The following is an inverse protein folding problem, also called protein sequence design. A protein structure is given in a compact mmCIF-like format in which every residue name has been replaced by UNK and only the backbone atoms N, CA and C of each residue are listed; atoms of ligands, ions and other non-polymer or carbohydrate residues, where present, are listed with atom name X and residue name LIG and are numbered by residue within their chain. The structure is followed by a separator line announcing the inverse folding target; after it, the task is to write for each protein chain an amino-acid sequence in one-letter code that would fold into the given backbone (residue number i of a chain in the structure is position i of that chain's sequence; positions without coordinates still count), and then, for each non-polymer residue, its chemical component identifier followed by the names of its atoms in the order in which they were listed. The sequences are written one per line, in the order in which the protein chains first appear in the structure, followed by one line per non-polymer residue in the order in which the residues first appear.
data_IF_922148017008
#
_entry.id   IF_922148017008
#
_cell.length_a   1.000
_cell.length_b   1.000
_cell.length_c   1.000
_cell.angle_alpha   90.00
_cell.angle_beta   90.00
_cell.angle_gamma   90.00
#
_symmetry.space_group_name_H-M   'P 1'
#
loop_
_entity.id
_entity.type
_entity.pdbx_description
1 polymer ?
#
# COMPACT_ATOMS: atom_id res chain seq x y z
N UNK A 1 -5.99 11.56 8.08
CA UNK A 1 -5.09 11.29 7.09
C UNK A 1 -5.96 9.70 6.92
N UNK A 2 -6.16 8.87 5.72
CA UNK A 2 -6.76 7.76 6.02
C UNK A 2 -5.86 6.96 5.19
N UNK A 3 -4.99 6.19 6.34
CA UNK A 3 -3.92 5.08 5.27
C UNK A 3 -4.75 3.63 6.10
N UNK A 4 -4.75 3.18 4.85
CA UNK A 4 -5.09 1.17 4.79
C UNK A 4 -4.16 0.38 5.67
N UNK A 5 -4.60 -0.37 6.16
CA UNK A 5 -3.65 -1.43 6.81
C UNK A 5 -2.28 -2.02 5.68
N UNK A 6 -1.56 -1.59 5.14
CA UNK A 6 -0.74 -1.57 4.14
C UNK A 6 0.02 -2.62 4.76
N UNK A 7 0.42 -2.70 6.05
CA UNK A 7 1.47 -3.58 6.34
C UNK A 7 1.24 -5.18 6.64
N UNK A 8 0.01 -5.25 6.34
CA UNK A 8 -0.99 -6.88 5.79
C UNK A 8 -0.35 -6.91 4.68
N UNK A 9 0.09 -6.31 3.36
CA UNK A 9 0.59 -6.59 2.26
C UNK A 9 2.28 -6.42 1.78
N UNK A 10 2.66 -6.72 2.76
CA UNK A 10 4.31 -6.79 3.21
C UNK A 10 4.97 -8.08 3.43
N UNK A 11 5.96 -8.51 2.93
CA UNK A 11 6.74 -9.47 3.38
C UNK A 11 6.83 -9.62 5.15
N UNK A 12 7.23 -10.46 5.45
CA UNK A 12 7.62 -11.24 7.10
C UNK A 12 8.70 -11.95 7.02
N UNK A 13 9.15 -12.21 6.12
CA UNK A 13 10.28 -12.99 5.45
C UNK A 13 11.35 -12.23 5.56
N UNK A 14 13.01 -12.49 6.07
CA UNK A 14 14.10 -12.01 5.80
C UNK A 14 14.79 -12.15 4.44
N UNK A 15 14.19 -12.98 4.08
CA UNK A 15 14.78 -13.65 2.53
C UNK A 15 14.54 -12.48 1.24
N UNK A 16 13.32 -11.71 1.54
CA UNK A 16 13.25 -10.52 0.32
C UNK A 16 12.76 -9.66 1.25
N UNK A 17 13.92 -8.48 1.29
CA UNK A 17 14.37 -7.36 1.89
C UNK A 17 13.73 -6.57 1.06
N UNK A 18 13.71 -6.31 0.05
CA UNK A 18 12.43 -5.86 -1.28
C UNK A 18 11.33 -5.11 -1.18
N UNK A 19 11.01 -6.22 -0.21
CA UNK A 19 8.97 -6.80 0.27
C UNK A 19 8.59 -6.28 1.69
N UNK A 20 9.75 -6.09 2.01
CA UNK A 20 9.49 -6.11 3.93
C UNK A 20 8.76 -4.99 4.20
N UNK A 21 8.75 -3.96 3.36
CA UNK A 21 8.49 -2.02 3.43
C UNK A 21 6.88 -2.00 2.24
N UNK A 22 6.66 -0.82 2.48
CA UNK A 22 5.80 -0.39 1.91
C UNK A 22 6.89 0.94 1.15
N UNK A 23 6.90 0.86 -0.26
CA UNK A 23 7.41 1.30 -1.55
C UNK A 23 6.19 2.95 -1.39
N UNK A 24 7.08 4.11 -1.15
CA UNK A 24 6.24 5.70 -1.51
C UNK A 24 6.87 6.09 -2.53
N UNK A 25 6.33 6.02 -4.11
CA UNK A 25 6.70 7.50 -4.94
C UNK A 25 5.82 8.55 -5.41
N UNK A 26 6.19 9.02 -5.76
CA UNK A 26 5.74 10.15 -5.97
C UNK A 26 4.11 10.01 -6.75
N UNK A 27 3.40 9.51 -7.71
CA UNK A 27 2.75 9.24 -8.07
C UNK A 27 1.98 7.48 -7.08
N UNK A 28 2.89 6.22 -7.12
CA UNK A 28 2.24 5.43 -6.25
C UNK A 28 2.74 4.94 -5.07
N UNK A 29 2.05 4.46 -3.91
CA UNK A 29 2.17 3.88 -2.67
C UNK A 29 1.85 2.38 -3.10
N UNK A 30 3.09 1.61 -2.51
CA UNK A 30 2.66 0.23 -3.19
C UNK A 30 3.34 -0.98 -2.28
N UNK A 31 2.34 -2.09 -1.76
CA UNK A 31 2.82 -2.90 -0.64
C UNK A 31 2.61 -4.19 -1.11
N UNK A 32 3.59 -5.11 -1.23
CA UNK A 32 3.66 -6.63 -1.74
C UNK A 32 4.37 -7.53 -0.93
N UNK A 33 3.92 -8.53 -0.71
CA UNK A 33 4.34 -9.80 -0.60
C UNK A 33 5.03 -10.82 -1.23
N UNK A 34 4.40 -10.73 -2.76
CA UNK A 34 4.84 -11.57 -4.13
C UNK A 34 3.46 -12.08 -4.41
N UNK A 35 2.68 -12.66 -3.32
CA UNK A 35 1.42 -13.04 -3.31
C UNK A 35 0.87 -12.01 -3.74
N UNK A 36 0.40 -11.21 -3.07
CA UNK A 36 -0.16 -9.89 -2.99
C UNK A 36 0.06 -8.55 -3.71
N UNK A 37 -0.28 -7.71 -4.45
CA UNK A 37 0.17 -6.54 -4.87
C UNK A 37 -0.63 -5.47 -4.64
N UNK A 38 -0.38 -4.50 -3.80
CA UNK A 38 -1.64 -3.18 -3.22
C UNK A 38 -1.03 -2.21 -4.15
N UNK A 39 -1.68 -0.89 -4.86
CA UNK A 39 -1.14 -0.01 -5.14
C UNK A 39 -2.45 1.49 -4.89
N UNK A 40 -1.95 2.15 -4.30
CA UNK A 40 -2.71 3.29 -3.96
C UNK A 40 -2.60 4.52 -4.93
N UNK A 41 -2.79 5.59 -4.54
CA UNK A 41 -2.42 7.04 -5.17
C UNK A 41 -1.67 7.63 -4.08
N UNK A 42 -0.30 8.11 -4.21
CA UNK A 42 0.51 8.59 -2.97
C UNK A 42 -0.02 9.74 -2.65
N UNK A 43 -0.77 11.03 -3.56
CA UNK A 43 -1.41 11.81 -3.23
C UNK A 43 -3.04 11.46 -2.40
N UNK A 44 -3.50 10.65 -2.67
CA UNK A 44 -4.51 9.86 -2.13
C UNK A 44 -4.53 9.98 -0.84
N UNK A 45 -3.05 8.71 -0.11
CA UNK A 45 -2.96 8.44 0.79
C UNK A 45 -2.34 9.85 2.23
N UNK A 46 -1.34 10.49 1.71
CA UNK A 46 -0.47 11.61 2.36
C UNK A 46 -1.10 13.37 1.76
N UNK A 47 -1.47 13.53 0.83
CA UNK A 47 -1.88 14.68 0.21
C UNK A 47 -0.69 14.69 -1.13
N UNK A 48 -1.22 16.15 -1.59
CA UNK A 48 0.06 16.55 -2.82
C UNK A 48 0.83 16.75 -2.30
N UNK A 49 0.89 17.75 -1.30
CA UNK A 49 2.49 18.17 -0.57
C UNK A 49 3.68 16.99 -0.08
N UNK A 50 2.94 16.23 0.24
CA UNK A 50 3.56 15.01 1.10
C UNK A 50 4.24 14.38 -0.83
N UNK A 51 3.17 14.03 -1.78
CA UNK A 51 3.59 13.43 -2.79
C UNK A 51 4.80 13.78 -3.38
N UNK A 52 4.39 15.77 -3.90
CA UNK A 52 5.58 16.46 -4.68
C UNK A 52 7.05 15.83 -3.84
N UNK A 53 7.14 16.30 -2.76
CA UNK A 53 8.61 15.98 -1.59
C UNK A 53 8.80 15.00 -1.32
N UNK A 54 8.42 13.35 -2.16
CA UNK A 54 8.75 12.54 -2.26
C UNK A 54 10.30 12.51 -3.12
N UNK A 55 11.18 11.87 -3.00
CA UNK A 55 12.36 11.90 -4.31
C UNK A 55 11.75 10.40 -5.29
N UNK A 56 12.66 11.04 -6.61
CA UNK A 56 12.06 9.98 -7.81
C UNK A 56 12.15 8.66 -7.82
N UNK A 57 13.58 8.33 -6.48
CA UNK A 57 13.74 6.88 -6.33
C UNK A 57 12.55 6.23 -5.49
N UNK A 58 11.70 7.10 -4.78
CA UNK A 58 10.80 7.10 -3.54
C UNK A 58 11.73 7.04 -2.10
N UNK A 59 10.65 6.81 -1.21
CA UNK A 59 11.34 6.30 0.24
C UNK A 59 10.60 4.83 0.44
N UNK A 60 10.87 4.32 1.67
CA UNK A 60 10.27 3.10 2.15
C UNK A 60 9.90 3.42 3.42
N UNK A 61 8.64 2.94 3.91
CA UNK A 61 8.01 3.09 5.33
C UNK A 61 7.98 1.24 5.92
N UNK A 62 8.66 0.93 6.93
CA UNK A 62 8.73 0.07 7.63
C UNK A 62 7.36 -0.57 7.40
N UNK A 63 6.62 -1.60 8.35
CA UNK A 63 5.87 -2.18 9.46
C UNK A 63 5.33 -1.42 10.48
N UNK A 64 6.32 -0.77 11.25
CA UNK A 64 6.23 -0.32 12.05
C UNK A 64 5.72 1.39 11.80
N UNK A 65 6.19 1.98 10.89
CA UNK A 65 6.16 3.15 10.68
C UNK A 65 4.29 3.21 9.95
N UNK A 66 4.31 2.35 9.50
CA UNK A 66 2.59 2.24 9.21
C UNK A 66 1.65 1.91 10.16
N UNK A 67 2.05 1.12 11.03
CA UNK A 67 1.21 0.64 12.38
C UNK A 67 1.05 1.93 13.02
N UNK A 68 2.23 2.89 13.42
CA UNK A 68 2.31 4.38 13.65
C UNK A 68 1.12 5.35 13.36
N UNK A 69 1.01 5.62 12.08
CA UNK A 69 0.53 6.33 11.10
C UNK A 69 -0.98 5.90 11.48
N UNK A 70 -1.28 4.89 11.29
CA UNK A 70 -2.35 4.48 11.44
C UNK A 70 -3.30 4.70 12.81
N UNK A 71 -2.01 4.13 13.42
CA UNK A 71 -3.28 3.95 14.83
C UNK A 71 -2.89 5.40 15.82
N UNK A 72 -2.26 5.96 15.56
CA UNK A 72 -1.68 7.61 16.41
C UNK A 72 -2.61 8.75 15.99
N UNK A 73 -3.79 8.67 15.13
CA UNK A 73 -4.46 9.69 14.73
C UNK A 73 -3.82 10.56 14.03
N UNK A 74 -2.96 10.32 13.06
CA UNK A 74 -1.99 11.13 12.27
C UNK A 74 -2.83 11.98 11.47
N UNK A 75 -2.39 13.20 11.54
CA UNK A 75 -2.77 14.41 10.84
C UNK A 75 -2.22 14.54 9.49
N UNK A 76 -0.67 14.60 9.47
CA UNK A 76 -0.12 14.73 8.31
C UNK A 76 1.27 14.24 8.81
N UNK A 77 1.81 13.78 7.25
CA UNK A 77 3.29 13.55 7.43
C UNK A 77 4.53 14.08 6.94
N UNK A 78 5.67 14.21 7.51
CA UNK A 78 6.37 15.29 6.71
C UNK A 78 7.96 14.34 6.18
N UNK A 79 7.90 14.43 5.36
CA UNK A 79 9.27 14.37 4.78
C UNK A 79 10.75 15.40 5.14
N UNK A 80 11.62 14.99 5.87
CA UNK A 80 12.79 16.35 6.25
C UNK A 80 13.56 16.86 4.99
N UNK A 81 13.91 17.83 4.65
CA UNK A 81 14.62 18.46 3.83
C UNK A 81 15.71 17.44 3.24
N UNK A 82 16.60 16.80 3.90
CA UNK A 82 17.56 15.97 3.38
C UNK A 82 17.12 14.61 3.08
N UNK A 83 16.09 14.45 3.01
CA UNK A 83 15.23 13.25 2.98
C UNK A 83 15.37 11.51 3.43
N UNK A 84 15.91 12.10 4.70
CA UNK A 84 16.52 10.93 5.65
C UNK A 84 15.70 10.83 6.97
N UNK A 85 14.58 11.17 7.02
CA UNK A 85 13.85 11.30 7.86
C UNK A 85 12.12 11.52 7.67
N UNK A 86 11.17 10.31 8.54
CA UNK A 86 9.76 11.19 8.33
C UNK A 86 9.29 11.64 9.56
N UNK A 87 8.62 12.59 9.41
CA UNK A 87 7.99 13.11 10.67
C UNK A 87 6.69 12.74 11.06
N UNK A 88 5.82 12.36 11.77
CA UNK A 88 4.71 11.73 12.16
C UNK A 88 3.77 12.98 12.64
N UNK A 89 3.42 13.56 12.32
CA UNK A 89 2.39 15.18 13.69
C UNK A 89 0.50 14.20 13.56
N UNK A 90 0.65 14.64 15.01
CA UNK A 90 -0.73 14.01 15.39
C UNK A 90 -1.62 15.44 14.94
N UNK A 91 -2.93 14.94 14.98
CA UNK A 91 -3.94 15.95 15.06
C UNK A 91 -3.82 17.35 15.90
N UNK A 92 -4.06 18.24 15.57
CA UNK A 92 -3.99 19.61 16.16
C UNK A 92 -4.67 18.95 17.82
N UNK A 93 -6.38 18.64 17.95
CA UNK A 93 -6.81 18.47 18.90
C UNK A 93 -5.98 17.40 19.87
N UNK A 94 -4.96 16.12 19.59
CA UNK A 94 -4.47 15.34 19.77
C UNK A 94 -2.72 15.70 20.05
N UNK A 95 -2.49 16.82 19.83
CA UNK A 95 -0.99 17.17 19.86
C UNK A 95 -0.54 17.93 21.02
N UNK A 96 -1.43 18.41 22.01
CA UNK A 96 -1.38 18.48 23.81
C UNK A 96 -0.78 17.16 24.28
N UNK A 97 -1.19 16.19 23.79
CA UNK A 97 -1.21 14.50 24.89
C UNK A 97 -0.49 13.43 23.69
N UNK A 98 -0.39 13.90 22.41
CA UNK A 98 0.55 12.42 21.66
C UNK A 98 1.46 13.31 21.20
N UNK A 99 2.54 13.18 21.41
CA UNK A 99 3.86 13.30 20.94
C UNK A 99 4.28 13.32 19.05
N UNK A 100 4.75 14.07 18.95
CA UNK A 100 5.57 13.78 17.45
C UNK A 100 6.62 12.71 17.33
N UNK A 101 6.89 12.03 16.48
CA UNK A 101 7.52 10.59 16.57
C UNK A 101 8.23 11.39 14.81
N UNK A 102 10.10 11.25 15.10
CA UNK A 102 10.66 10.91 14.04
C UNK A 102 10.93 9.96 13.77
N UNK A 103 11.21 9.16 12.34
CA UNK A 103 11.36 7.99 11.84
C UNK A 103 12.63 8.40 10.88
N UNK A 104 14.26 7.68 11.06
CA UNK A 104 15.23 7.62 10.39
C UNK A 104 14.66 6.36 8.94
N UNK A 105 14.26 6.83 7.78
CA UNK A 105 13.93 6.18 6.97
C UNK A 105 15.33 5.08 6.66
N UNK A 106 15.04 3.61 6.57
CA UNK A 106 15.61 2.86 6.31
C UNK A 106 16.54 3.15 4.62
N UNK A 107 18.06 2.76 5.21
CA UNK A 107 19.38 2.82 4.16
C UNK A 107 19.25 1.25 3.51
N UNK A 108 19.67 1.29 2.21
CA UNK A 108 20.25 -0.04 1.89
C UNK A 108 19.18 -1.03 1.44
N UNK A 109 17.86 -0.86 1.41
CA UNK A 109 17.33 -1.35 1.40
C UNK A 109 17.04 -1.73 -0.52
N UNK A 110 16.38 -2.87 -1.49
CA UNK A 110 17.04 -3.49 -2.47
C UNK A 110 15.84 -2.13 -3.18
N UNK A 111 15.88 -1.77 -4.65
CA UNK A 111 14.96 -1.42 -5.36
C UNK A 111 13.85 -2.29 -5.50
N UNK A 112 12.24 -1.56 -5.21
CA UNK A 112 11.26 -1.74 -5.76
C UNK A 112 11.15 -2.52 -7.00
N UNK A 113 10.56 -4.08 -7.17
CA UNK A 113 10.91 -4.23 -8.28
C UNK A 113 10.07 -3.63 -9.43
N UNK A 114 9.91 -3.86 -10.47
CA UNK A 114 8.81 -2.86 -11.10
C UNK A 114 7.72 -3.96 -11.14
N UNK A 115 6.49 -3.76 -10.60
CA UNK A 115 5.12 -3.64 -10.30
C UNK A 115 4.36 -3.08 -11.05
N UNK A 116 5.17 -2.40 -12.06
CA UNK A 116 3.83 -2.36 -13.24
C UNK A 116 3.90 -3.35 -14.75
N UNK A 117 4.90 -4.26 -14.39
CA UNK A 117 5.16 -5.57 -15.10
C UNK A 117 4.29 -6.40 -15.28
N UNK A 118 3.68 -6.69 -14.13
CA UNK A 118 2.46 -7.64 -13.38
C UNK A 118 1.28 -7.42 -13.23
N UNK A 119 0.73 -6.14 -13.39
CA UNK A 119 -0.57 -5.48 -13.49
C UNK A 119 -1.36 -6.46 -14.74
N UNK A 120 -1.98 -6.65 -14.58
CA UNK A 120 -3.32 -7.40 -15.67
C UNK A 120 -3.84 -6.71 -16.74
N UNK A 121 -3.15 -6.37 -18.30
CA UNK A 121 -4.23 -5.27 -19.21
C UNK A 121 -5.51 -5.32 -19.23
N UNK A 122 -6.71 -4.76 -19.17
CA UNK A 122 -8.14 -5.05 -19.17
C UNK A 122 -8.18 -5.79 -20.78
N UNK A 123 -7.37 -5.61 -21.68
CA UNK A 123 -7.72 -6.48 -23.30
C UNK A 123 -6.60 -7.22 -22.94
N UNK A 124 -6.08 -7.80 -22.44
CA UNK A 124 -5.09 -8.87 -22.44
C UNK A 124 -6.41 -10.24 -21.44
N UNK A 125 -7.56 -9.96 -21.21
CA UNK A 125 -8.00 -10.68 -20.15
C UNK A 125 -8.74 -12.01 -20.96
N UNK A 126 -8.43 -13.28 -20.49
CA UNK A 126 -9.47 -14.43 -20.71
C UNK A 126 -10.48 -14.47 -19.34
N UNK A 127 -11.28 -15.48 -19.99
CA UNK A 127 -12.16 -15.79 -18.45
C UNK A 127 -11.50 -17.48 -17.79
N UNK A 128 -11.69 -16.83 -16.59
CA UNK A 128 -11.33 -18.02 -15.72
C UNK A 128 -11.79 -19.06 -15.33
N UNK A 129 -12.39 -19.79 -15.19
CA UNK A 129 -13.82 -20.79 -14.70
C UNK A 129 -13.21 -20.92 -13.79
N UNK A 130 -11.55 -21.42 -12.64
CA UNK A 130 -11.72 -21.36 -11.80
C UNK A 130 -10.53 -20.81 -10.90
N UNK A 131 -10.54 -20.64 -10.14
CA UNK A 131 -9.45 -20.26 -8.83
C UNK A 131 -9.35 -20.85 -7.63
N UNK A 132 -8.07 -20.83 -7.29
CA UNK A 132 -8.00 -20.92 -5.38
C UNK A 132 -6.76 -20.07 -4.98
N UNK A 133 -7.63 -19.56 -3.79
CA UNK A 133 -6.74 -18.35 -3.46
C UNK A 133 -6.71 -19.08 -1.60
N UNK A 134 -5.59 -18.20 -1.16
CA UNK A 134 -6.01 -18.74 0.03
C UNK A 134 -6.80 -18.07 1.07
N UNK A 135 -7.68 -18.44 1.58
CA UNK A 135 -8.42 -16.86 2.63
C UNK A 135 -7.74 -16.35 3.34
N UNK A 136 -6.69 -16.12 3.62
CA UNK A 136 -6.03 -15.52 4.83
C UNK A 136 -5.94 -14.01 3.89
N UNK A 137 -5.07 -14.65 2.85
CA UNK A 137 -5.02 -13.48 1.84
C UNK A 137 -5.78 -12.42 0.95
N UNK A 138 -6.85 -12.93 1.55
CA UNK A 138 -8.19 -11.97 0.87
C UNK A 138 -8.35 -10.91 2.02
N UNK A 139 -8.21 -11.56 3.31
CA UNK A 139 -8.37 -10.97 4.49
C UNK A 139 -7.15 -9.71 4.61
N UNK A 140 -6.17 -9.97 4.30
CA UNK A 140 -5.12 -8.84 4.44
C UNK A 140 -5.33 -8.39 3.30
N UNK A 141 -5.41 -8.59 2.00
CA UNK A 141 -5.66 -7.50 0.62
C UNK A 141 -7.31 -6.75 1.45
N UNK A 142 -7.97 -7.38 1.69
CA UNK A 142 -9.02 -6.72 2.23
C UNK A 142 -8.77 -5.32 3.41
N UNK A 143 -8.12 -5.63 4.34
CA UNK A 143 -7.15 -4.75 5.17
C UNK A 143 -6.29 -3.65 4.89
N UNK A 144 -5.60 -4.37 3.26
CA UNK A 144 -4.87 -2.93 2.88
C UNK A 144 -5.38 -2.44 1.65
N UNK A 145 -6.55 -3.05 1.37
CA UNK A 145 -7.02 -2.11 0.26
C UNK A 145 -8.42 -1.27 0.96
N UNK A 146 -8.68 -1.39 2.02
CA UNK A 146 -9.91 -0.29 2.86
C UNK A 146 -9.27 0.66 4.04
N UNK A 147 -9.28 1.74 3.99
CA UNK A 147 -9.20 2.94 4.72
C UNK A 147 -9.34 2.83 6.15
N UNK A 148 -10.89 2.32 6.15
CA UNK A 148 -11.82 2.35 7.27
C UNK A 148 -12.23 0.38 7.44
N UNK A 149 -11.87 -0.24 8.38
CA UNK A 149 -12.03 -1.52 8.82
C UNK A 149 -13.63 -1.57 8.79
N UNK A 150 -14.48 -0.51 9.51
CA UNK A 150 -16.13 -0.63 9.52
C UNK A 150 -16.48 -0.49 8.14
N UNK A 151 -16.02 0.23 7.05
CA UNK A 151 -16.84 0.09 5.91
C UNK A 151 -16.29 -1.01 5.16
N UNK A 152 -17.75 -1.72 4.63
CA UNK A 152 -17.68 -2.90 3.78
C UNK A 152 -17.04 -2.43 2.17
N UNK A 153 -16.25 -2.30 2.39
CA UNK A 153 -15.42 -2.50 1.21
C UNK A 153 -15.68 -3.82 0.22
N UNK A 154 -16.39 -3.58 -0.72
CA UNK A 154 -17.02 -4.28 -1.63
C UNK A 154 -15.25 -4.91 -2.53
N UNK A 155 -15.17 -6.10 -2.51
CA UNK A 155 -13.35 -6.45 -3.98
C UNK A 155 -14.47 -6.84 -4.84
N UNK A 156 -13.89 -5.90 -6.38
CA UNK A 156 -14.66 -6.35 -7.39
C UNK A 156 -13.58 -7.11 -8.43
N UNK A 157 -13.42 -8.57 -8.32
CA UNK A 157 -12.17 -9.50 -8.93
C UNK A 157 -12.93 -9.36 -10.70
N UNK A 158 -11.26 -8.84 -11.06
CA UNK A 158 -11.33 -8.69 -12.61
C UNK A 158 -10.35 -10.00 -12.88
N UNK A 159 -10.86 -11.20 -13.29
CA UNK A 159 -10.06 -12.74 -13.66
C UNK A 159 -9.72 -12.25 -15.54
N UNK A 160 -8.19 -12.38 -15.47
CA UNK A 160 -7.67 -11.37 -16.24
C UNK A 160 -6.39 -12.27 -16.84
N UNK A 161 -5.75 -13.09 -16.61
CA UNK A 161 -5.30 -14.38 -17.26
C UNK A 161 -4.53 -15.38 -16.02
N UNK A 162 -4.23 -16.28 -16.42
CA UNK A 162 -3.60 -17.53 -15.60
C UNK A 162 -2.63 -17.16 -15.48
N UNK A 163 -1.42 -15.95 -15.88
CA UNK A 163 0.03 -15.77 -16.03
C UNK A 163 0.10 -14.46 -15.03
N UNK A 164 -0.53 -13.92 -15.23
CA UNK A 164 -0.55 -12.33 -14.52
C UNK A 164 -1.28 -11.71 -13.55
N UNK A 165 -2.31 -13.12 -12.55
CA UNK A 165 -2.68 -12.88 -11.59
C UNK A 165 -4.39 -12.29 -12.11
N UNK A 166 -4.90 -11.93 -10.79
CA UNK A 166 -6.45 -11.43 -10.76
C UNK A 166 -6.34 -10.05 -10.27
N UNK A 167 -6.65 -8.64 -11.33
CA UNK A 167 -6.82 -7.77 -10.71
C UNK A 167 -8.05 -7.35 -9.71
N UNK A 168 -8.42 -6.20 -8.78
CA UNK A 168 -8.98 -6.45 -7.80
C UNK A 168 -9.27 -5.04 -7.46
N UNK A 169 -10.68 -4.49 -7.40
CA UNK A 169 -10.87 -3.41 -7.29
C UNK A 169 -11.51 -2.89 -6.42
N UNK A 170 -11.51 -1.95 -5.68
CA UNK A 170 -12.59 -1.30 -4.78
C UNK A 170 -13.37 -1.05 -5.08
N UNK A 171 -14.30 -1.77 -4.74
CA UNK A 171 -16.34 -0.75 -4.66
C UNK A 171 -16.52 -0.54 -3.73
N UNK A 172 -16.05 1.21 -3.52
CA UNK A 172 -16.58 1.80 -2.56
C UNK A 172 -16.81 3.31 -2.95
N UNK A 173 -17.96 3.85 -2.09
CA UNK A 173 -18.19 5.02 -2.34
C UNK A 173 -17.23 6.39 -1.68
N UNK A 174 -15.94 6.06 -1.49
CA UNK A 174 -14.75 6.89 -1.29
C UNK A 174 -14.40 7.14 -2.29
N UNK A 175 -14.97 8.34 -3.01
CA UNK A 175 -13.81 8.74 -4.50
C UNK A 175 -12.44 8.80 -4.30
N UNK A 176 -11.89 9.26 -3.38
CA UNK A 176 -10.48 9.16 -3.18
C UNK A 176 -9.56 7.90 -3.56
N UNK A 177 -10.05 7.18 -3.26
CA UNK A 177 -10.31 5.42 -3.35
C UNK A 177 -10.24 4.87 -4.79
N UNK A 178 -10.95 5.40 -5.94
CA UNK A 178 -11.21 4.87 -7.06
C UNK A 178 -10.15 4.28 -8.21
N UNK A 179 -9.32 4.84 -7.71
CA UNK A 179 -7.72 4.41 -8.48
C UNK A 179 -7.11 3.90 -7.45
N UNK A 180 -7.47 3.12 -7.01
CA UNK A 180 -6.64 1.94 -6.05
C UNK A 180 -7.14 0.33 -6.55
N UNK A 181 -6.20 -0.26 -6.24
CA UNK A 181 -6.51 -1.39 -7.00
C UNK A 181 -4.94 -2.24 -6.49
N UNK A 182 -5.08 -3.61 -6.65
CA UNK A 182 -4.66 -4.37 -6.30
C UNK A 182 -4.21 -6.04 -7.02
N UNK A 183 -3.29 -6.80 -7.31
CA UNK A 183 -3.39 -8.06 -7.90
C UNK A 183 -3.27 -9.48 -6.67
N UNK A 184 -3.83 -10.16 -7.06
CA UNK A 184 -3.50 -11.39 -6.85
C UNK A 184 -2.95 -12.15 -7.22
N UNK A 185 -1.74 -12.15 -7.32
CA UNK A 185 -0.81 -13.86 -7.88
C UNK A 185 -1.23 -14.79 -7.73
N UNK A 186 -1.86 -15.46 -9.06
CA UNK A 186 -2.13 -17.10 -8.94
C UNK A 186 -0.94 -17.25 -7.98
N UNK A 187 -1.34 -18.54 -7.32
CA UNK A 187 -0.18 -19.81 -6.58
C UNK A 187 0.03 -20.81 -7.94
N UNK A 188 1.45 -20.59 -8.47
CA UNK A 188 1.74 -21.97 -9.14
C UNK A 188 1.50 -23.13 -8.68
N UNK A 189 0.28 -24.02 -9.67
CA UNK A 189 0.50 -25.13 -8.84
C UNK A 189 1.61 -25.92 -10.18
#
# INVERSE_FOLDING_TARGET
MKIPALHYAISDDDIRPALESVWVGKEDTVATNGHILVVHKTKTLFGEEFANSVPEEGIRLTRRMIIDIRKREVEEVRLSEDKTMITLLPSIMLSHILPTIGYKLPKDIPAMPDYKKVIPKKAESKPIDKIKFNPNLIDDLHKAMSPDPRNKLFLIFYFRSADKGCLVIPSTDDPDYKDSYAVIMPAML
#
